data_IF_874688797507
#
_entry.id   IF_874688797507
#
_cell.length_a   1.000
_cell.length_b   1.000
_cell.length_c   1.000
_cell.angle_alpha   90.00
_cell.angle_beta   90.00
_cell.angle_gamma   90.00
#
_symmetry.space_group_name_H-M   'P 1'
#
loop_
_entity.id
_entity.type
_entity.pdbx_description
1 polymer ?
#
# COMPACT_ATOMS: atom_id res chain seq x y z
N UNK A 1 32.54 41.48 -12.88
CA UNK A 1 31.72 41.13 -12.89
C UNK A 1 30.99 39.30 -13.08
N UNK A 2 31.25 38.64 -12.56
CA UNK A 2 31.70 37.09 -12.76
C UNK A 2 30.83 36.27 -11.86
N UNK A 3 30.24 37.49 -10.66
CA UNK A 3 30.05 36.25 -9.80
C UNK A 3 28.75 35.85 -9.34
N UNK A 4 27.66 37.21 -9.91
CA UNK A 4 26.02 36.95 -9.85
C UNK A 4 25.57 35.95 -10.75
N UNK A 5 25.92 35.46 -11.66
CA UNK A 5 25.41 34.16 -12.51
C UNK A 5 25.72 33.03 -11.21
N UNK A 6 26.07 32.62 -10.97
CA UNK A 6 26.77 31.31 -10.53
C UNK A 6 25.60 30.70 -9.01
N UNK A 7 25.40 32.13 -8.06
CA UNK A 7 24.13 32.47 -7.31
C UNK A 7 22.74 31.70 -7.68
N UNK A 8 22.50 32.46 -9.21
CA UNK A 8 20.86 32.58 -9.25
C UNK A 8 20.89 30.98 -10.19
N UNK A 9 21.93 30.40 -10.07
CA UNK A 9 21.40 28.73 -11.13
C UNK A 9 21.34 28.00 -9.62
N UNK A 10 22.16 27.82 -8.76
CA UNK A 10 22.15 26.81 -7.57
C UNK A 10 20.48 27.14 -6.93
N UNK A 11 20.00 28.31 -6.77
CA UNK A 11 18.50 28.20 -6.60
C UNK A 11 17.62 27.87 -7.43
N UNK A 12 17.43 28.18 -8.75
CA UNK A 12 16.59 27.11 -9.59
C UNK A 12 16.75 25.19 -9.21
N UNK A 13 18.25 25.17 -9.02
CA UNK A 13 18.31 23.51 -9.01
C UNK A 13 17.56 23.13 -7.54
N UNK A 14 17.51 24.18 -6.61
CA UNK A 14 16.69 23.53 -4.91
C UNK A 14 15.41 23.82 -5.24
N UNK A 15 14.52 24.51 -5.87
CA UNK A 15 13.63 24.32 -6.35
C UNK A 15 13.12 23.14 -7.06
N UNK A 16 13.27 22.84 -8.11
CA UNK A 16 13.26 21.67 -8.79
C UNK A 16 13.15 20.48 -8.42
N UNK A 17 14.11 20.08 -7.02
CA UNK A 17 14.35 18.93 -6.18
C UNK A 17 12.95 18.96 -5.36
N UNK A 18 12.74 20.52 -4.75
CA UNK A 18 11.53 20.33 -3.95
C UNK A 18 10.15 19.97 -4.36
N UNK A 19 9.99 20.56 -5.56
CA UNK A 19 8.70 19.89 -6.35
C UNK A 19 8.64 18.86 -6.36
N UNK A 20 9.25 17.74 -6.58
CA UNK A 20 9.31 16.55 -7.33
C UNK A 20 9.08 15.93 -6.07
N UNK A 21 9.92 15.74 -4.58
CA UNK A 21 9.18 15.20 -3.60
C UNK A 21 8.06 15.68 -3.72
N UNK A 22 7.70 16.61 -3.09
CA UNK A 22 6.02 16.90 -2.97
C UNK A 22 4.99 16.13 -4.21
N UNK A 23 5.50 16.07 -5.62
CA UNK A 23 4.40 15.52 -6.36
C UNK A 23 4.27 13.89 -6.03
N UNK A 24 5.24 13.70 -5.41
CA UNK A 24 5.22 11.91 -5.31
C UNK A 24 4.12 11.66 -3.75
N UNK A 25 4.41 12.26 -3.00
CA UNK A 25 3.34 12.16 -2.31
C UNK A 25 2.00 12.56 -2.49
N UNK A 26 1.86 13.59 -3.33
CA UNK A 26 0.22 13.72 -3.83
C UNK A 26 -0.19 12.64 -4.79
N UNK A 27 0.60 11.74 -5.30
CA UNK A 27 0.52 10.89 -6.15
C UNK A 27 -0.51 9.31 -5.73
N UNK A 28 -0.17 9.67 -4.02
CA UNK A 28 -1.01 8.37 -3.39
C UNK A 28 -2.42 9.35 -2.61
N UNK A 29 -2.29 10.10 -2.09
CA UNK A 29 -3.34 10.80 -1.30
C UNK A 29 -4.90 10.98 -2.06
N UNK A 30 -5.77 10.73 -1.12
CA UNK A 30 -7.07 10.76 -1.81
C UNK A 30 -7.29 9.16 -2.44
N UNK A 31 -6.30 8.37 -2.98
CA UNK A 31 -6.54 7.25 -3.79
C UNK A 31 -6.78 5.81 -2.74
N UNK A 32 -7.55 5.10 -3.43
CA UNK A 32 -7.62 3.65 -2.82
C UNK A 32 -6.94 3.20 -3.82
N UNK A 33 -6.33 2.06 -3.04
CA UNK A 33 -5.14 0.56 -4.15
C UNK A 33 -6.12 -0.72 -3.36
N UNK A 34 -5.48 -1.68 -4.01
CA UNK A 34 -6.10 -3.03 -3.73
C UNK A 34 -4.83 -4.22 -5.02
N UNK A 35 -4.82 -4.92 -3.74
CA UNK A 35 -4.12 -6.55 -4.44
C UNK A 35 -4.80 -7.63 -3.59
N UNK A 36 -5.19 -8.44 -4.55
CA UNK A 36 -5.13 -9.75 -4.11
C UNK A 36 -3.65 -10.54 -3.17
N UNK A 37 -3.83 -10.70 -2.20
CA UNK A 37 -2.28 -11.25 -1.46
C UNK A 37 -2.60 -12.41 -1.22
N UNK A 38 -4.34 -13.54 -1.32
CA UNK A 38 -4.16 -14.37 -0.65
C UNK A 38 -5.41 -15.39 -0.97
N UNK A 39 -5.62 -16.71 -0.81
CA UNK A 39 -6.70 -17.38 -0.56
C UNK A 39 -7.18 -18.17 0.58
N UNK A 40 -8.04 -18.93 0.51
CA UNK A 40 -8.33 -19.49 1.45
C UNK A 40 -9.51 -20.35 1.04
N UNK A 41 -9.22 -22.14 0.61
CA UNK A 41 -9.99 -23.21 0.57
C UNK A 41 -10.92 -23.64 1.83
N UNK A 42 -12.24 -23.91 1.93
CA UNK A 42 -12.74 -24.22 2.61
C UNK A 42 -13.11 -25.41 2.54
N UNK A 43 -13.03 -26.65 3.17
CA UNK A 43 -13.77 -27.93 3.28
C UNK A 43 -14.72 -28.04 3.42
N UNK A 44 -16.15 -28.57 3.23
CA UNK A 44 -17.42 -28.09 3.52
C UNK A 44 -18.03 -29.90 3.06
N UNK A 45 -19.00 -30.39 4.53
CA UNK A 45 -19.02 -31.54 3.99
C UNK A 45 -20.41 -32.08 2.98
N UNK A 46 -20.53 -30.93 2.12
CA UNK A 46 -20.93 -31.33 1.20
C UNK A 46 -20.71 -30.26 -0.15
N UNK A 47 -20.72 -30.41 -1.54
CA UNK A 47 -20.26 -29.56 -2.32
C UNK A 47 -20.77 -28.44 -2.05
N UNK A 48 -20.28 -27.20 -2.02
CA UNK A 48 -20.28 -25.74 -1.79
C UNK A 48 -19.71 -24.74 -2.63
N UNK A 49 -20.53 -24.36 -3.88
CA UNK A 49 -19.64 -24.11 -4.69
C UNK A 49 -19.16 -22.52 -4.29
N UNK A 50 -20.05 -21.66 -3.11
CA UNK A 50 -19.18 -20.91 -2.55
C UNK A 50 -17.98 -21.20 -1.60
N UNK A 51 -17.80 -22.71 -1.40
CA UNK A 51 -16.39 -22.61 -0.83
C UNK A 51 -15.48 -22.34 -0.93
N UNK A 52 -14.98 -21.10 -0.06
CA UNK A 52 -13.25 -20.35 -0.53
C UNK A 52 -13.51 -19.01 -0.83
N UNK A 53 -12.32 -18.59 -0.52
CA UNK A 53 -12.36 -17.02 -0.35
C UNK A 53 -10.53 -16.35 -0.73
N UNK A 54 -11.16 -15.43 -1.86
CA UNK A 54 -9.67 -14.50 -2.33
C UNK A 54 -9.40 -13.17 -1.15
N UNK A 55 -8.24 -13.12 -0.60
CA UNK A 55 -7.83 -12.27 0.32
C UNK A 55 -7.20 -11.20 -0.16
N UNK A 56 -7.96 -9.66 -0.24
CA UNK A 56 -7.64 -8.35 -0.87
C UNK A 56 -7.25 -7.74 0.55
N UNK A 57 -6.20 -7.15 -0.13
CA UNK A 57 -5.43 -5.75 0.92
C UNK A 57 -5.83 -4.90 0.20
N UNK A 58 -6.70 -4.10 0.94
CA UNK A 58 -7.18 -2.59 0.40
C UNK A 58 -6.29 -1.37 1.09
N UNK A 59 -5.61 -0.77 0.99
CA UNK A 59 -4.95 0.62 0.85
C UNK A 59 -5.31 2.30 0.73
N UNK A 60 -6.39 3.14 1.34
CA UNK A 60 -6.68 4.19 1.22
C UNK A 60 -6.27 5.43 1.83
N UNK A 61 -5.39 6.27 1.10
CA UNK A 61 -4.41 6.84 1.68
C UNK A 61 -5.02 8.49 1.75
N UNK A 62 -5.17 8.92 3.30
CA UNK A 62 -5.36 10.20 3.44
C UNK A 62 -4.26 11.55 3.71
N UNK A 63 -4.14 12.60 4.50
CA UNK A 63 -2.94 13.21 3.90
C UNK A 63 -2.15 12.86 5.18
N UNK A 64 -2.77 12.16 6.58
CA UNK A 64 -2.23 11.98 7.65
C UNK A 64 -1.80 10.80 7.84
N UNK A 65 -3.38 9.85 7.49
CA UNK A 65 -3.60 8.21 7.48
C UNK A 65 -3.97 7.27 6.84
N UNK A 66 -3.61 6.20 6.19
CA UNK A 66 -3.96 5.29 5.38
C UNK A 66 -4.77 4.38 6.04
N UNK A 67 -5.87 3.93 5.70
CA UNK A 67 -6.62 3.30 5.80
C UNK A 67 -5.91 1.55 5.43
N UNK A 68 -6.21 0.41 6.19
CA UNK A 68 -5.63 -0.42 5.86
C UNK A 68 -6.32 -1.57 5.69
N UNK A 69 -7.36 -2.61 5.22
CA UNK A 69 -8.73 -3.22 5.34
C UNK A 69 -8.21 -4.54 4.46
N UNK A 70 -8.04 -5.84 5.27
CA UNK A 70 -8.36 -6.43 5.18
C UNK A 70 -9.33 -7.43 4.21
N UNK A 71 -9.74 -7.53 3.49
CA UNK A 71 -10.87 -8.08 2.98
C UNK A 71 -11.44 -10.02 2.31
N UNK A 72 -11.99 -10.44 2.77
CA UNK A 72 -12.45 -11.92 1.60
C UNK A 72 -13.74 -11.80 1.06
N UNK A 73 -13.33 -11.71 0.03
CA UNK A 73 -14.63 -12.29 -0.84
C UNK A 73 -14.71 -13.87 -1.42
N UNK A 74 -15.75 -14.26 -1.15
CA UNK A 74 -16.19 -15.33 -1.39
C UNK A 74 -15.67 -15.68 -2.77
N UNK A 75 -15.89 -17.05 -3.11
CA UNK A 75 -16.26 -17.80 -4.95
C UNK A 75 -17.79 -16.78 -5.41
N UNK A 76 -19.08 -16.76 -5.06
CA UNK A 76 -19.99 -16.34 -4.77
C UNK A 76 -20.16 -14.71 -4.77
N UNK A 77 -18.76 -13.73 -4.70
CA UNK A 77 -18.87 -12.29 -4.50
C UNK A 77 -19.77 -11.77 -3.36
N UNK A 78 -19.33 -12.29 -2.30
CA UNK A 78 -19.74 -12.11 -1.13
C UNK A 78 -18.32 -11.37 -0.17
N UNK A 79 -18.51 -10.22 0.07
CA UNK A 79 -17.36 -9.08 0.95
C UNK A 79 -17.67 -9.28 1.77
N UNK A 80 -16.42 -9.53 2.83
CA UNK A 80 -16.70 -9.67 4.42
C UNK A 80 -15.11 -8.79 4.85
N UNK A 81 -15.28 -7.72 5.85
CA UNK A 81 -13.85 -7.40 6.39
C UNK A 81 -13.76 -8.16 7.51
N UNK A 82 -12.38 -8.86 7.05
CA UNK A 82 -11.55 -9.29 8.42
C UNK A 82 -11.26 -8.69 9.09
N UNK A 83 -10.18 -7.55 9.06
CA UNK A 83 -8.93 -6.80 9.75
C UNK A 83 -9.37 -5.26 9.10
N UNK A 84 -9.08 -4.30 9.72
CA UNK A 84 -9.05 -2.83 9.22
C UNK A 84 -8.88 -2.03 10.16
N UNK A 85 -7.21 -1.55 10.01
CA UNK A 85 -6.80 -1.00 10.89
C UNK A 85 -6.57 0.80 10.11
N UNK A 86 -5.99 1.71 10.75
CA UNK A 86 -5.63 3.07 10.82
C UNK A 86 -4.48 3.68 11.30
N UNK A 87 -3.80 4.16 10.32
CA UNK A 87 -2.14 4.41 10.87
C UNK A 87 -1.51 5.63 10.22
N UNK A 88 -0.74 6.16 10.98
CA UNK A 88 0.37 7.34 10.76
C UNK A 88 0.97 6.83 9.51
N UNK A 89 1.05 7.89 8.27
CA UNK A 89 2.13 7.30 7.59
C UNK A 89 3.09 8.13 6.77
N UNK A 90 3.89 8.27 6.04
CA UNK A 90 4.88 9.13 5.37
C UNK A 90 5.34 8.31 3.88
N UNK A 91 5.18 9.22 3.32
CA UNK A 91 6.83 8.69 1.81
C UNK A 91 7.98 9.20 2.24
N UNK A 92 8.87 8.18 1.96
CA UNK A 92 10.12 8.49 2.48
C UNK A 92 11.35 8.15 1.13
N UNK A 93 11.10 8.81 0.21
CA UNK A 93 11.88 8.32 -1.39
C UNK A 93 11.06 8.60 -1.95
N UNK A 94 11.11 6.75 -2.31
CA UNK A 94 9.75 5.58 -3.12
C UNK A 94 9.41 4.66 -1.81
N UNK A 95 9.58 4.92 -0.46
CA UNK A 95 9.28 3.78 0.91
C UNK A 95 7.80 4.67 1.25
N UNK A 96 6.89 3.92 1.19
CA UNK A 96 5.62 4.30 2.01
C UNK A 96 6.22 3.42 3.40
N UNK A 97 6.07 4.48 4.15
CA UNK A 97 6.33 3.77 5.99
C UNK A 97 4.71 4.12 6.65
N UNK A 98 4.49 3.07 7.44
CA UNK A 98 2.85 2.75 8.02
C UNK A 98 3.64 2.67 9.38
N UNK A 99 3.44 3.88 10.30
CA UNK A 99 3.25 3.42 11.76
C UNK A 99 3.03 2.68 12.33
N UNK A 100 2.66 1.23 12.29
CA UNK A 100 1.45 0.44 12.54
C UNK A 100 2.36 -0.01 13.72
N UNK A 101 1.41 -0.48 14.92
CA UNK A 101 1.29 -1.32 16.39
C UNK A 101 2.09 -2.26 15.82
N UNK A 102 2.84 -3.03 16.35
CA UNK A 102 3.04 -4.31 16.06
C UNK A 102 2.29 -5.97 16.43
N UNK A 103 1.78 -5.18 17.81
CA UNK A 103 1.08 -6.38 18.65
C UNK A 103 -0.27 -6.38 17.82
N UNK A 104 -1.05 -5.24 17.53
CA UNK A 104 -2.18 -5.21 16.23
C UNK A 104 -2.47 -5.67 14.97
N UNK A 105 -1.41 -6.08 14.42
CA UNK A 105 -1.08 -6.23 13.21
C UNK A 105 -0.80 -7.81 12.76
N UNK A 106 0.02 -8.68 13.84
CA UNK A 106 0.03 -9.55 13.88
C UNK A 106 -1.02 -10.53 13.70
N UNK A 107 -0.26 -11.89 13.08
CA UNK A 107 -1.00 -12.99 11.97
C UNK A 107 -1.36 -12.32 11.27
N UNK A 108 -1.84 -10.69 10.62
CA UNK A 108 -2.31 -10.41 9.35
C UNK A 108 -1.28 -10.07 8.31
N UNK A 109 -1.80 -9.63 6.90
CA UNK A 109 -1.07 -9.53 5.74
C UNK A 109 0.06 -8.14 6.33
N UNK A 110 -0.25 -7.51 7.13
CA UNK A 110 0.10 -6.08 7.53
C UNK A 110 1.33 -6.38 8.41
N UNK A 111 1.76 -7.33 8.94
CA UNK A 111 2.87 -7.63 10.53
C UNK A 111 4.05 -7.46 9.45
N UNK A 112 3.85 -7.98 8.29
CA UNK A 112 5.63 -8.02 7.57
C UNK A 112 5.39 -7.67 6.18
N UNK A 113 4.17 -6.17 6.09
CA UNK A 113 3.91 -5.04 4.37
C UNK A 113 4.95 -4.63 4.38
N UNK A 114 5.87 -4.85 3.05
CA UNK A 114 6.77 -3.35 2.94
C UNK A 114 6.03 -2.88 1.43
N UNK A 115 5.75 -1.31 1.40
CA UNK A 115 5.39 -0.51 0.54
C UNK A 115 6.15 0.43 -0.24
N UNK A 116 5.98 0.26 -1.73
CA UNK A 116 7.11 1.18 -2.29
C UNK A 116 6.42 1.81 -3.73
N UNK A 117 6.37 2.85 -3.72
CA UNK A 117 5.83 3.92 -4.79
C UNK A 117 7.19 3.61 -5.75
N UNK A 118 7.04 3.17 -6.89
CA UNK A 118 8.02 3.21 -7.92
C UNK A 118 7.21 3.22 -9.02
N UNK A 119 8.21 4.40 -9.89
CA UNK A 119 7.45 5.14 -11.34
C UNK A 119 5.84 5.90 -11.42
N UNK A 120 5.30 6.19 -10.27
CA UNK A 120 3.31 6.18 -9.41
C UNK A 120 2.67 5.07 -9.58
N UNK A 121 3.94 3.79 -9.54
CA UNK A 121 2.86 2.55 -9.21
C UNK A 121 2.99 1.84 -7.55
N UNK A 122 2.27 1.96 -7.19
CA UNK A 122 2.39 1.24 -5.78
C UNK A 122 2.49 -0.24 -5.60
N UNK A 123 4.27 -1.01 -5.14
CA UNK A 123 4.15 -2.01 -5.04
C UNK A 123 4.08 -2.66 -3.80
N UNK A 124 3.71 -3.66 -3.21
CA UNK A 124 3.77 -4.19 -2.00
C UNK A 124 4.61 -5.40 -2.28
N UNK A 125 5.95 -5.99 -0.79
CA UNK A 125 6.04 -6.97 -0.28
C UNK A 125 5.64 -7.52 0.93
N UNK A 126 4.98 -8.81 0.69
CA UNK A 126 4.86 -9.41 2.19
C UNK A 126 5.79 -10.91 2.22
N UNK A 127 6.48 -10.42 3.25
CA UNK A 127 7.12 -11.71 3.56
C UNK A 127 6.19 -12.56 4.40
N UNK A 128 6.07 -14.29 4.20
CA UNK A 128 5.06 -15.01 4.72
C UNK A 128 6.08 -15.73 5.64
N UNK A 129 5.66 -16.70 6.50
CA UNK A 129 5.81 -17.30 7.42
C UNK A 129 7.19 -18.43 7.07
N UNK A 130 7.71 -19.30 5.91
CA UNK A 130 7.78 -19.64 5.17
C UNK A 130 9.30 -18.94 4.99
N UNK A 131 9.23 -17.51 5.33
CA UNK A 131 10.34 -16.68 4.66
C UNK A 131 10.62 -15.90 3.51
N UNK A 132 9.65 -16.75 2.59
CA UNK A 132 9.55 -15.87 1.40
C UNK A 132 8.63 -14.92 1.38
N UNK A 133 9.35 -13.46 0.41
CA UNK A 133 8.91 -12.53 -0.13
C UNK A 133 8.13 -12.74 -1.07
N UNK A 134 6.48 -12.67 -1.64
CA UNK A 134 5.90 -12.21 -2.59
C UNK A 134 5.16 -10.77 -2.87
N UNK A 135 5.77 -10.14 -4.17
CA UNK A 135 5.25 -8.63 -4.62
C UNK A 135 3.85 -8.80 -5.50
N UNK A 136 3.41 -7.90 -4.82
CA UNK A 136 2.04 -7.48 -5.36
C UNK A 136 1.66 -5.90 -6.00
N UNK A 137 1.36 -6.21 -7.41
CA UNK A 137 1.01 -4.44 -7.36
C UNK A 137 -0.20 -4.44 -7.17
N UNK A 138 -0.29 -3.00 -6.52
CA UNK A 138 -1.49 -2.61 -6.18
C UNK A 138 -2.23 -1.43 -6.72
N UNK A 139 -3.36 -2.01 -7.35
CA UNK A 139 -4.02 -1.13 -8.60
C UNK A 139 -4.83 -0.04 -7.87
N UNK A 140 -4.61 1.17 -8.36
CA UNK A 140 -5.86 2.33 -8.16
C UNK A 140 -7.15 1.71 -8.57
N UNK A 141 -7.49 1.78 -7.49
CA UNK A 141 -9.44 1.67 -7.85
C UNK A 141 -9.98 3.05 -7.63
N UNK A 142 -10.35 3.27 -9.59
CA UNK A 142 -11.02 4.43 -9.72
C UNK A 142 -12.90 4.38 -9.01
N UNK A 143 -12.99 4.69 -8.06
CA UNK A 143 -14.39 4.86 -7.53
C UNK A 143 -15.32 6.12 -8.82
#
# INVERSE_FOLDING_TARGET
>A
MRLKTIKLNIVFIIIAINLQAQQTKESLVGKIFSAKVGYICEETPEPNPCAGQQIFLVLQFNKEEVTITEKNRSSCDKETVAYQFKYAWSLDDEVVVINSNPEEVRYTYLEKLKLNLKNGKLKGAITYPNGQDKEYDFKENIK
#
